data_IF_870182174371
#
_entry.id   IF_870182174371
#
_cell.length_a   1.000
_cell.length_b   1.000
_cell.length_c   1.000
_cell.angle_alpha   90.00
_cell.angle_beta   90.00
_cell.angle_gamma   90.00
#
_symmetry.space_group_name_H-M   'P 1'
#
loop_
_entity.id
_entity.type
_entity.pdbx_description
1 polymer ?
#
# COMPACT_ATOMS: atom_id res chain seq x y z
N UNK A 1 9.63 -0.77 -18.02
CA UNK A 1 9.20 -1.17 -16.59
C UNK A 1 8.50 0.37 -16.10
N UNK A 2 8.38 0.73 -15.37
CA UNK A 2 7.18 1.73 -15.25
C UNK A 2 8.16 2.45 -14.00
N UNK A 3 8.86 3.39 -13.81
CA UNK A 3 9.61 4.17 -12.81
C UNK A 3 8.27 4.77 -11.83
N UNK A 4 9.20 4.07 -10.23
CA UNK A 4 8.30 4.28 -8.99
C UNK A 4 8.04 5.23 -9.06
N UNK A 5 8.34 7.12 -9.92
CA UNK A 5 8.26 7.80 -9.28
C UNK A 5 7.06 8.31 -9.87
N UNK A 6 6.81 7.72 -11.50
CA UNK A 6 5.55 7.80 -12.32
C UNK A 6 4.36 6.85 -11.59
N UNK A 7 4.83 6.18 -11.31
CA UNK A 7 3.74 5.43 -10.47
C UNK A 7 2.67 5.35 -9.26
N UNK A 8 3.93 6.39 -8.40
CA UNK A 8 3.45 6.92 -7.10
C UNK A 8 2.63 8.37 -7.72
N UNK A 9 3.46 8.90 -8.36
CA UNK A 9 2.85 10.94 -8.65
C UNK A 9 1.54 10.30 -10.06
N UNK A 10 1.20 9.27 -10.83
CA UNK A 10 -0.12 8.92 -11.27
C UNK A 10 -1.12 8.85 -9.99
N UNK A 11 -0.89 7.96 -9.19
CA UNK A 11 -1.53 7.31 -7.52
C UNK A 11 -2.09 8.60 -7.02
N UNK A 12 -0.80 9.25 -6.71
CA UNK A 12 -1.21 11.22 -6.22
C UNK A 12 -2.16 11.46 -7.29
N UNK A 13 -2.46 11.69 -8.11
CA UNK A 13 -3.29 12.26 -8.93
C UNK A 13 -4.88 11.44 -8.83
N UNK A 14 -4.88 10.46 -8.67
CA UNK A 14 -5.80 9.56 -8.66
C UNK A 14 -6.26 10.12 -7.25
N UNK A 15 -5.94 10.77 -6.40
CA UNK A 15 -6.03 10.91 -4.79
C UNK A 15 -5.70 10.03 -3.94
N UNK A 16 -4.91 9.16 -4.04
CA UNK A 16 -4.52 7.87 -3.35
C UNK A 16 -3.17 8.48 -2.96
N UNK A 17 -3.03 8.96 -1.59
CA UNK A 17 -2.15 9.15 -0.82
C UNK A 17 -1.64 8.62 0.43
N UNK A 18 -2.49 6.99 0.49
CA UNK A 18 -1.84 6.50 1.77
C UNK A 18 -1.59 4.69 1.51
N UNK A 19 -0.47 4.30 1.44
CA UNK A 19 -0.24 3.19 1.47
C UNK A 19 0.33 2.07 2.32
N UNK A 20 -0.13 1.06 2.16
CA UNK A 20 0.28 0.02 3.57
C UNK A 20 0.26 -1.47 2.98
N UNK A 21 0.80 -2.33 2.94
CA UNK A 21 1.22 -3.59 2.45
C UNK A 21 2.44 -4.30 2.75
N UNK A 22 2.34 -5.79 2.62
CA UNK A 22 3.75 -6.37 2.91
C UNK A 22 4.81 -6.53 2.08
N UNK A 23 6.02 -6.43 2.54
CA UNK A 23 7.10 -6.47 1.32
C UNK A 23 7.48 -7.55 0.85
N UNK A 24 7.57 -7.44 -0.73
CA UNK A 24 8.08 -8.66 -1.38
C UNK A 24 9.60 -8.53 -2.49
N UNK A 25 9.99 -9.42 -2.33
CA UNK A 25 11.30 -9.43 -3.55
C UNK A 25 11.22 -8.53 -4.51
N UNK A 26 10.06 -9.01 -5.38
CA UNK A 26 9.74 -8.60 -6.69
C UNK A 26 8.82 -7.17 -6.43
N UNK A 27 8.70 -6.64 -4.93
CA UNK A 27 7.84 -5.33 -5.01
C UNK A 27 9.18 -4.08 -4.14
N UNK A 28 10.51 -4.85 -3.86
CA UNK A 28 11.52 -4.46 -3.71
C UNK A 28 11.53 -2.55 -3.91
N UNK A 29 11.72 -2.31 -5.15
CA UNK A 29 11.56 -0.91 -5.32
C UNK A 29 10.15 -0.08 -5.60
N UNK A 30 9.69 -0.70 -5.02
CA UNK A 30 8.04 0.46 -5.44
C UNK A 30 8.05 0.98 -3.08
N UNK A 31 8.45 -0.26 -2.60
CA UNK A 31 8.68 -0.71 -1.12
C UNK A 31 10.05 0.60 -0.75
N UNK A 32 10.96 0.51 -0.94
CA UNK A 32 11.95 1.65 -1.00
C UNK A 32 11.72 2.68 -1.38
N UNK A 33 10.93 2.93 -2.58
CA UNK A 33 10.94 4.82 -3.04
C UNK A 33 9.61 4.81 -2.34
N UNK A 34 8.58 4.61 -1.69
CA UNK A 34 7.41 4.56 -0.53
C UNK A 34 8.13 5.12 0.37
N UNK A 35 8.95 4.17 1.25
CA UNK A 35 9.81 4.56 2.73
C UNK A 35 10.50 5.49 2.53
N UNK A 36 11.42 5.89 1.28
CA UNK A 36 11.76 7.29 1.21
C UNK A 36 11.27 8.44 1.13
N UNK A 37 10.16 8.53 0.37
CA UNK A 37 9.62 9.87 -0.19
C UNK A 37 8.01 9.73 0.36
N UNK A 38 7.42 9.01 1.27
CA UNK A 38 5.64 8.85 1.35
C UNK A 38 5.89 9.33 3.20
N UNK A 39 6.83 9.35 3.74
CA UNK A 39 7.01 9.45 5.14
C UNK A 39 5.68 9.21 5.83
N UNK A 40 5.36 9.44 6.80
CA UNK A 40 4.22 8.97 8.05
C UNK A 40 2.77 8.48 7.06
N UNK A 41 2.62 8.50 5.42
CA UNK A 41 1.20 8.15 4.72
C UNK A 41 1.83 6.61 4.33
N UNK A 42 3.03 5.96 4.52
CA UNK A 42 3.19 5.19 4.56
C UNK A 42 3.56 3.89 5.68
N UNK A 43 2.75 2.85 5.73
CA UNK A 43 2.91 1.86 6.81
C UNK A 43 3.01 0.60 6.39
N UNK A 44 4.12 -0.22 6.86
CA UNK A 44 4.32 -1.80 6.63
C UNK A 44 3.65 -2.80 7.67
N UNK A 45 3.07 -3.47 6.42
CA UNK A 45 1.97 -3.98 7.46
C UNK A 45 2.98 -5.79 8.12
N UNK A 46 2.17 -5.59 9.32
CA UNK A 46 2.45 -7.40 9.62
C UNK A 46 2.68 -8.58 9.24
N UNK A 47 1.42 -8.43 8.33
CA UNK A 47 0.94 -9.39 7.53
C UNK A 47 -0.54 -8.48 6.47
N UNK A 48 -0.88 -9.18 5.59
CA UNK A 48 -1.72 -8.70 4.68
C UNK A 48 -2.98 -8.58 5.44
N UNK A 49 -3.63 -9.50 6.14
CA UNK A 49 -4.79 -8.76 6.59
C UNK A 49 -4.67 -7.21 7.42
N UNK A 50 -3.55 -7.55 8.05
CA UNK A 50 -2.82 -6.28 8.87
C UNK A 50 -3.31 -4.79 8.25
N UNK A 51 -2.24 -5.05 7.04
CA UNK A 51 -2.56 -3.97 5.61
C UNK A 51 -3.81 -3.74 5.23
N UNK A 52 -4.57 -4.92 5.13
CA UNK A 52 -6.13 -4.52 4.75
C UNK A 52 -6.72 -3.77 6.00
N UNK A 53 -6.59 -4.38 6.94
CA UNK A 53 -7.61 -3.49 8.17
C UNK A 53 -6.92 -2.06 8.46
N UNK A 54 -5.51 -1.83 7.77
CA UNK A 54 -5.40 -0.62 8.22
C UNK A 54 -6.08 0.58 6.67
N UNK A 55 -5.61 0.10 5.78
CA UNK A 55 -6.22 0.65 4.42
C UNK A 55 -7.86 1.08 4.81
N UNK A 56 -8.57 -0.22 5.35
CA UNK A 56 -10.15 -0.30 5.31
C UNK A 56 -10.22 1.30 6.78
N UNK A 57 -9.21 0.99 7.68
CA UNK A 57 -9.26 2.40 8.52
C UNK A 57 -9.00 3.81 8.11
N UNK A 58 -8.37 3.58 7.59
CA UNK A 58 -8.01 5.06 6.15
C UNK A 58 -9.09 5.28 5.31
N UNK A 59 -9.88 4.66 4.87
CA UNK A 59 -11.46 4.90 3.73
C UNK A 59 -12.11 5.21 4.86
N UNK A 60 -12.48 4.37 6.13
CA UNK A 60 -13.43 5.02 6.55
C UNK A 60 -13.24 6.43 7.39
N UNK A 61 -11.88 6.27 8.05
CA UNK A 61 -11.62 8.21 8.25
C UNK A 61 -11.86 9.36 7.45
N UNK A 62 -11.31 8.83 6.43
CA UNK A 62 -10.99 9.73 5.42
C UNK A 62 -12.25 10.20 4.05
N UNK A 63 -12.56 9.37 3.65
CA UNK A 63 -13.23 9.06 2.42
C UNK A 63 -12.49 8.40 1.27
N UNK A 64 -10.92 8.81 1.67
CA UNK A 64 -10.01 8.68 0.71
C UNK A 64 -10.11 7.36 0.34
N UNK A 65 -9.41 6.24 -1.26
CA UNK A 65 -8.95 5.78 -1.19
C UNK A 65 -7.17 4.98 -0.91
N UNK A 66 -6.99 4.26 -0.42
CA UNK A 66 -5.78 3.51 0.32
C UNK A 66 -5.32 2.55 -0.88
N UNK A 67 -4.10 2.53 -0.98
CA UNK A 67 -3.34 1.45 -1.58
C UNK A 67 -2.52 0.23 -1.00
N UNK A 68 -3.14 -0.68 -0.73
CA UNK A 68 -2.63 -1.89 -0.31
C UNK A 68 -1.78 -2.81 -1.39
N UNK A 69 -0.44 -2.74 -1.27
CA UNK A 69 0.38 -3.96 -1.84
C UNK A 69 0.87 -5.12 -1.13
N UNK A 70 0.51 -6.48 -2.01
CA UNK A 70 1.11 -7.45 -1.71
C UNK A 70 1.87 -8.52 -2.81
N UNK A 71 2.07 -9.41 -2.74
CA UNK A 71 2.46 -10.38 -3.63
C UNK A 71 1.31 -11.58 -3.23
N UNK A 72 1.23 -12.64 -4.47
CA UNK A 72 -0.23 -13.46 -4.42
C UNK A 72 -0.37 -14.52 -3.71
N UNK A 73 0.48 -14.67 -2.86
CA UNK A 73 0.74 -15.60 -2.11
C UNK A 73 0.24 -15.25 -0.85
N UNK A 74 0.36 -13.98 -0.55
CA UNK A 74 -0.67 -13.09 0.24
C UNK A 74 -1.94 -12.92 0.31
N UNK A 75 -2.75 -13.33 -1.02
CA UNK A 75 -3.93 -12.96 -1.26
C UNK A 75 -4.97 -13.98 -0.31
N UNK A 76 -4.58 -14.80 0.25
CA UNK A 76 -5.27 -15.88 0.85
C UNK A 76 -5.69 -14.96 2.42
N UNK A 77 -4.49 -14.23 3.07
CA UNK A 77 -4.25 -13.65 4.14
C UNK A 77 -5.13 -12.38 4.39
N UNK A 78 -6.13 -11.97 3.10
CA UNK A 78 -6.59 -10.67 3.08
C UNK A 78 -8.43 -10.76 3.43
N UNK A 79 -8.50 -12.11 3.42
CA UNK A 79 -9.86 -12.67 3.35
C UNK A 79 -10.82 -12.12 4.46
N UNK A 80 -10.17 -12.11 5.91
CA UNK A 80 -10.65 -12.14 6.96
C UNK A 80 -11.05 -10.69 7.05
N UNK A 81 -10.71 -9.71 6.64
CA UNK A 81 -10.80 -8.26 6.67
C UNK A 81 -11.47 -7.01 5.40
N UNK A 82 -11.86 -7.90 4.42
CA UNK A 82 -12.62 -7.69 2.95
C UNK A 82 -13.87 -7.94 3.05
#
# INVERSE_FOLDING_TARGET
MIRCQDFVEWLAALGVDFYTGVPDSLLKPVCFYLADHAGDKHVVAANEGGGVALACGYHLATGKVPLVYLQNSGQGNTINPL
#
